data_IF_231196929434
#
_entry.id   IF_231196929434
#
_cell.length_a   1.000
_cell.length_b   1.000
_cell.length_c   1.000
_cell.angle_alpha   90.00
_cell.angle_beta   90.00
_cell.angle_gamma   90.00
#
_symmetry.space_group_name_H-M   'P 1'
#
loop_
_entity.id
_entity.type
_entity.pdbx_description
1 polymer ?
#
# COMPACT_ATOMS: atom_id res chain seq x y z
N UNK A 1 -62.63 -9.66 -5.45
CA UNK A 1 -61.84 -10.36 -4.47
C UNK A 1 -60.76 -9.27 -4.36
N UNK A 2 -59.99 -9.28 -3.29
CA UNK A 2 -59.58 -7.68 -2.89
C UNK A 2 -57.99 -8.58 -3.57
N UNK A 3 -56.87 -7.62 -4.60
CA UNK A 3 -55.46 -7.94 -4.71
C UNK A 3 -54.88 -8.75 -3.22
N UNK A 4 -55.18 -8.02 -2.02
CA UNK A 4 -54.42 -8.46 -1.00
C UNK A 4 -54.57 -10.35 -0.99
N UNK A 5 -56.33 -10.05 -0.86
CA UNK A 5 -56.74 -11.60 -0.32
C UNK A 5 -56.02 -13.07 -2.06
N UNK A 6 -56.18 -12.02 -3.01
CA UNK A 6 -55.04 -13.38 -3.95
C UNK A 6 -53.56 -13.01 -3.85
N UNK A 7 -52.77 -12.24 -2.88
CA UNK A 7 -51.44 -12.20 -2.82
C UNK A 7 -51.50 -13.17 -1.77
N UNK A 8 -52.54 -13.39 -0.50
CA UNK A 8 -51.95 -14.33 0.50
C UNK A 8 -52.18 -15.55 0.24
N UNK A 9 -53.44 -15.55 -0.68
CA UNK A 9 -53.82 -17.30 -1.09
C UNK A 9 -52.68 -17.82 -1.84
N UNK A 10 -51.54 -16.75 -2.51
CA UNK A 10 -50.91 -17.47 -3.61
C UNK A 10 -49.52 -17.69 -2.76
N UNK A 11 -49.43 -17.22 -2.08
CA UNK A 11 -48.14 -17.14 -0.87
C UNK A 11 -48.27 -18.22 -0.09
N UNK A 12 -49.86 -18.54 0.34
CA UNK A 12 -50.08 -19.86 1.30
C UNK A 12 -49.88 -21.27 0.74
N UNK A 13 -49.77 -21.23 -1.36
CA UNK A 13 -49.84 -22.17 -2.03
C UNK A 13 -48.33 -22.33 -1.57
N UNK A 14 -47.41 -21.51 -2.16
CA UNK A 14 -46.03 -21.67 -1.92
C UNK A 14 -45.68 -22.21 -0.85
N UNK A 15 -46.02 -21.37 0.11
CA UNK A 15 -45.50 -21.93 1.60
C UNK A 15 -46.27 -23.89 1.86
N UNK A 16 -47.44 -24.06 1.47
CA UNK A 16 -47.80 -25.30 1.51
C UNK A 16 -47.00 -26.58 0.78
N UNK A 17 -46.14 -26.00 -0.28
CA UNK A 17 -45.75 -26.56 -1.43
C UNK A 17 -44.01 -27.17 -1.18
N UNK A 18 -43.84 -26.25 -0.16
CA UNK A 18 -42.01 -26.54 0.90
C UNK A 18 -42.62 -26.81 2.02
N UNK A 19 -43.68 -26.60 2.96
CA UNK A 19 -43.67 -27.57 4.22
C UNK A 19 -44.46 -28.75 4.41
N UNK A 20 -43.82 -29.70 5.34
CA UNK A 20 -44.46 -30.77 5.94
C UNK A 20 -45.87 -30.59 5.87
N UNK A 21 -46.40 -31.92 5.97
CA UNK A 21 -47.83 -32.12 6.11
C UNK A 21 -48.70 -31.75 7.47
N UNK A 22 -47.92 -31.73 8.44
CA UNK A 22 -47.99 -31.68 9.47
C UNK A 22 -48.35 -30.32 10.45
N UNK A 23 -47.87 -29.12 9.72
CA UNK A 23 -48.08 -27.52 9.58
C UNK A 23 -49.45 -27.63 9.20
N UNK A 24 -49.52 -28.19 8.33
CA UNK A 24 -51.16 -27.55 7.77
C UNK A 24 -52.52 -27.59 7.99
N UNK A 25 -52.48 -28.75 9.26
CA UNK A 25 -53.65 -28.13 10.25
C UNK A 25 -53.62 -27.00 11.69
N UNK A 26 -52.04 -26.12 11.77
CA UNK A 26 -51.88 -24.83 12.28
C UNK A 26 -52.02 -23.89 10.92
N UNK A 27 -51.62 -23.70 9.77
CA UNK A 27 -51.73 -23.03 8.63
C UNK A 27 -53.69 -22.59 8.72
N UNK A 28 -54.31 -23.88 8.48
CA UNK A 28 -55.61 -23.32 8.78
C UNK A 28 -56.42 -22.24 9.99
N UNK A 29 -56.16 -22.36 11.00
CA UNK A 29 -56.51 -21.74 12.42
C UNK A 29 -55.82 -20.44 12.05
N UNK A 30 -54.51 -20.03 11.18
CA UNK A 30 -54.18 -18.88 11.43
C UNK A 30 -55.20 -17.86 10.05
N UNK A 31 -55.75 -18.29 9.41
CA UNK A 31 -56.51 -17.96 7.80
C UNK A 31 -56.85 -16.97 8.71
N UNK A 32 -57.70 -17.29 9.82
CA UNK A 32 -59.63 -16.52 10.16
C UNK A 32 -58.63 -15.09 10.98
N UNK A 33 -56.98 -14.37 11.06
CA UNK A 33 -56.68 -13.78 11.41
C UNK A 33 -56.35 -12.51 10.93
N UNK A 34 -57.10 -11.19 10.25
CA UNK A 34 -56.96 -10.34 8.96
C UNK A 34 -55.21 -9.88 9.61
N UNK A 35 -54.65 -9.58 8.76
CA UNK A 35 -53.28 -9.37 8.96
C UNK A 35 -52.20 -9.99 9.15
N UNK A 36 -51.93 -11.26 9.34
CA UNK A 36 -51.18 -12.34 9.75
C UNK A 36 -50.57 -12.72 8.35
N UNK A 37 -51.05 -12.48 6.98
CA UNK A 37 -50.78 -12.57 5.63
C UNK A 37 -49.04 -11.67 5.66
N UNK A 38 -50.05 -10.32 5.79
CA UNK A 38 -48.75 -9.07 5.54
C UNK A 38 -47.65 -9.14 6.68
N UNK A 39 -47.75 -9.64 7.72
CA UNK A 39 -46.88 -10.32 8.37
C UNK A 39 -45.50 -11.70 8.12
N UNK A 40 -46.31 -12.26 7.38
CA UNK A 40 -45.79 -13.36 6.88
C UNK A 40 -45.06 -12.88 5.52
N UNK A 41 -45.52 -12.45 4.88
CA UNK A 41 -45.12 -11.83 3.23
C UNK A 41 -43.83 -10.98 3.88
N UNK A 42 -43.57 -10.51 5.10
CA UNK A 42 -42.32 -9.34 5.23
C UNK A 42 -41.40 -10.33 5.96
N UNK A 43 -41.90 -10.89 6.84
CA UNK A 43 -41.02 -11.88 6.99
C UNK A 43 -40.29 -13.12 6.17
N UNK A 44 -41.01 -13.32 5.34
CA UNK A 44 -40.60 -14.72 4.51
C UNK A 44 -39.46 -13.38 2.67
N UNK A 45 -39.93 -12.01 2.86
CA UNK A 45 -39.09 -11.27 2.46
C UNK A 45 -37.79 -11.00 3.06
N UNK A 46 -38.01 -10.46 4.41
CA UNK A 46 -36.48 -10.22 4.90
C UNK A 46 -35.47 -11.41 5.18
N UNK A 47 -36.36 -12.95 5.45
CA UNK A 47 -35.15 -14.18 5.31
C UNK A 47 -35.01 -14.43 4.47
N UNK A 48 -35.41 -13.97 2.81
CA UNK A 48 -34.87 -14.39 1.52
C UNK A 48 -33.85 -13.47 1.56
N UNK A 49 -34.27 -11.70 2.08
CA UNK A 49 -33.08 -10.96 1.47
C UNK A 49 -31.65 -11.29 2.34
N UNK A 50 -31.89 -11.56 3.56
CA UNK A 50 -30.94 -12.09 4.42
C UNK A 50 -30.23 -13.15 4.02
N UNK A 51 -30.40 -14.16 3.59
CA UNK A 51 -29.72 -15.22 2.66
C UNK A 51 -28.91 -15.16 1.36
N UNK A 52 -30.11 -14.09 0.94
CA UNK A 52 -28.86 -13.71 -0.62
C UNK A 52 -27.67 -13.06 -0.63
N UNK A 53 -28.61 -11.73 0.55
CA UNK A 53 -27.38 -10.70 0.60
C UNK A 53 -25.92 -11.61 1.92
N UNK A 54 -26.28 -12.53 2.76
CA UNK A 54 -25.04 -13.39 3.31
C UNK A 54 -24.40 -14.55 1.90
N UNK A 55 -24.86 -15.41 0.98
CA UNK A 55 -24.15 -15.74 0.61
C UNK A 55 -23.68 -14.80 -0.90
N UNK A 56 -23.82 -14.00 -1.35
CA UNK A 56 -23.65 -12.61 -1.55
C UNK A 56 -22.64 -12.09 -1.12
N UNK A 57 -22.71 -11.72 -0.18
CA UNK A 57 -22.08 -11.17 0.19
C UNK A 57 -20.37 -11.72 0.18
N UNK A 58 -20.35 -12.84 1.27
CA UNK A 58 -19.29 -14.08 1.31
C UNK A 58 -18.51 -14.48 -0.09
N UNK A 59 -19.45 -14.36 -1.33
CA UNK A 59 -18.57 -14.97 -2.51
C UNK A 59 -18.09 -13.43 -2.86
N UNK A 60 -18.57 -12.09 -2.79
CA UNK A 60 -17.83 -11.04 -3.53
C UNK A 60 -16.71 -11.18 -2.48
N UNK A 61 -16.42 -11.28 -1.08
CA UNK A 61 -15.46 -11.09 -0.54
C UNK A 61 -14.22 -12.07 -1.11
N UNK A 62 -14.78 -13.41 -1.08
CA UNK A 62 -14.04 -14.24 -2.00
C UNK A 62 -13.35 -14.10 -3.25
N UNK A 63 -14.08 -13.73 -4.53
CA UNK A 63 -13.70 -13.26 -5.63
C UNK A 63 -12.73 -11.80 -4.97
N UNK A 64 -13.30 -10.96 -3.95
CA UNK A 64 -12.23 -9.78 -3.97
C UNK A 64 -10.43 -10.66 -3.43
N UNK A 65 -10.77 -11.16 -2.37
CA UNK A 65 -9.40 -11.92 -2.26
C UNK A 65 -8.77 -12.32 -2.66
N UNK A 66 -9.31 -12.76 -4.28
CA UNK A 66 -8.75 -13.86 -5.39
C UNK A 66 -8.00 -12.86 -6.03
N UNK A 67 -8.52 -11.38 -6.19
CA UNK A 67 -8.51 -10.45 -7.25
C UNK A 67 -6.92 -9.79 -6.34
N UNK A 68 -6.96 -9.80 -5.08
CA UNK A 68 -6.00 -9.56 -4.18
C UNK A 68 -4.61 -9.99 -4.25
N UNK A 69 -5.10 -11.77 -4.39
CA UNK A 69 -3.83 -12.61 -4.61
C UNK A 69 -2.74 -13.04 -5.51
N UNK A 70 -4.09 -12.80 -6.91
CA UNK A 70 -3.46 -13.20 -7.97
C UNK A 70 -2.78 -11.83 -8.84
N UNK A 71 -2.29 -10.66 -8.66
CA UNK A 71 -1.89 -9.98 -8.76
C UNK A 71 -0.09 -9.47 -7.94
N UNK A 72 0.61 -10.85 -8.09
CA UNK A 72 2.08 -10.57 -7.65
C UNK A 72 3.16 -9.89 -7.89
N UNK A 73 2.76 -9.27 -9.84
CA UNK A 73 3.75 -8.53 -10.16
C UNK A 73 3.38 -6.73 -9.87
N UNK A 74 2.96 -6.79 -9.74
CA UNK A 74 2.38 -4.86 -8.95
C UNK A 74 3.06 -4.93 -7.47
N UNK A 75 2.43 -5.89 -6.68
CA UNK A 75 3.45 -6.13 -5.85
C UNK A 75 4.64 -6.04 -5.33
N UNK A 76 5.70 -6.36 -6.25
CA UNK A 76 6.74 -6.61 -6.23
C UNK A 76 7.85 -5.23 -6.74
N UNK A 77 6.69 -4.86 -7.27
CA UNK A 77 7.66 -3.43 -8.11
C UNK A 77 7.06 -2.33 -7.21
N UNK A 78 5.91 -2.53 -6.89
CA UNK A 78 5.44 -1.36 -5.70
C UNK A 78 5.72 -1.53 -4.37
N UNK A 79 6.65 -2.87 -4.26
CA UNK A 79 7.01 -2.64 -2.48
C UNK A 79 8.63 -2.79 -3.06
N UNK A 80 9.40 -2.81 -4.02
CA UNK A 80 10.55 -2.28 -4.60
C UNK A 80 10.83 -0.80 -4.58
N UNK A 81 9.86 -0.44 -5.16
CA UNK A 81 9.81 0.75 -5.20
C UNK A 81 9.68 1.69 -4.14
N UNK A 82 8.71 1.63 -3.35
CA UNK A 82 8.05 1.38 -1.89
C UNK A 82 9.16 1.50 -0.54
N UNK A 83 10.00 0.57 -0.94
CA UNK A 83 11.10 0.20 -0.03
C UNK A 83 12.61 1.19 -0.42
N UNK A 84 12.50 1.43 -2.09
CA UNK A 84 13.54 2.19 -2.44
C UNK A 84 13.40 3.70 -1.48
N UNK A 85 11.99 4.37 -1.82
CA UNK A 85 10.94 6.00 -1.46
C UNK A 85 11.19 5.51 -0.26
N UNK A 86 10.71 4.51 0.70
CA UNK A 86 10.73 4.88 2.24
C UNK A 86 12.36 4.22 3.03
N UNK A 87 13.44 4.03 2.06
CA UNK A 87 14.94 4.23 2.55
C UNK A 87 15.48 5.90 2.35
N UNK A 88 14.82 6.41 0.94
CA UNK A 88 15.64 7.51 0.44
C UNK A 88 14.94 8.29 1.40
N UNK A 89 13.31 8.76 1.95
CA UNK A 89 12.74 9.32 2.26
C UNK A 89 11.72 9.20 3.35
N UNK A 90 12.53 8.26 4.26
CA UNK A 90 11.95 8.27 6.10
C UNK A 90 12.73 9.00 6.63
N UNK A 91 12.64 9.76 7.25
CA UNK A 91 12.75 11.04 8.45
C UNK A 91 13.51 10.26 9.77
N UNK A 92 13.72 9.03 9.80
CA UNK A 92 14.12 8.23 10.66
C UNK A 92 15.47 7.96 10.09
N UNK A 93 16.78 8.15 9.76
CA UNK A 93 17.92 8.48 10.26
C UNK A 93 18.78 7.32 10.23
N UNK A 94 18.48 5.88 9.03
CA UNK A 94 19.31 4.89 9.04
C UNK A 94 19.64 4.57 7.80
N UNK A 95 19.06 5.15 6.72
CA UNK A 95 19.77 4.72 5.28
C UNK A 95 20.61 5.90 4.47
N UNK A 96 20.90 7.08 5.19
CA UNK A 96 22.32 7.42 4.68
C UNK A 96 22.89 8.04 5.96
N UNK A 97 24.00 7.35 6.33
CA UNK A 97 24.58 7.77 7.46
C UNK A 97 25.64 8.82 7.56
N UNK A 98 26.02 9.12 6.30
CA UNK A 98 27.01 10.30 6.23
C UNK A 98 26.87 10.83 4.68
N UNK A 99 27.02 12.24 4.81
CA UNK A 99 27.11 12.86 3.88
C UNK A 99 28.85 13.46 3.15
N UNK A 100 28.82 13.21 1.52
CA UNK A 100 29.86 13.02 0.87
C UNK A 100 30.65 13.83 -0.13
N UNK A 101 31.30 14.14 0.07
CA UNK A 101 31.74 15.30 -1.46
C UNK A 101 32.34 14.14 -2.45
N UNK A 102 32.29 13.99 -3.13
CA UNK A 102 32.74 13.12 -4.87
C UNK A 102 32.44 13.90 -5.82
N UNK A 103 33.68 13.13 -6.73
CA UNK A 103 33.55 13.79 -8.41
C UNK A 103 33.16 13.25 -9.37
N UNK A 104 31.85 13.83 -10.04
CA UNK A 104 30.74 13.41 -10.61
C UNK A 104 30.45 14.30 -11.56
N UNK A 105 30.03 14.33 -12.74
CA UNK A 105 30.56 12.83 -13.35
C UNK A 105 31.70 12.79 -14.25
N UNK A 106 32.83 13.76 -14.07
CA UNK A 106 34.14 13.77 -14.58
C UNK A 106 35.20 14.56 -13.54
N UNK A 107 36.49 14.04 -13.29
CA UNK A 107 36.86 14.88 -12.47
C UNK A 107 37.43 16.34 -12.62
N UNK A 108 37.39 16.88 -11.16
CA UNK A 108 37.45 18.09 -11.03
C UNK A 108 36.26 18.45 -10.93
N UNK A 109 34.80 17.84 -11.31
CA UNK A 109 33.57 18.61 -10.91
C UNK A 109 33.47 17.99 -9.84
N UNK A 110 32.46 17.84 -8.51
CA UNK A 110 32.16 18.16 -7.23
C UNK A 110 30.90 18.05 -6.84
N UNK A 111 30.35 17.66 -6.30
CA UNK A 111 28.64 16.99 -5.78
C UNK A 111 28.94 16.47 -4.83
N UNK A 112 27.53 16.81 -3.96
CA UNK A 112 27.70 15.95 -2.65
C UNK A 112 26.45 14.64 -3.13
N UNK A 113 26.94 13.84 -2.60
CA UNK A 113 26.55 12.56 -2.21
C UNK A 113 26.19 11.75 -0.57
N UNK A 114 25.42 10.81 -0.41
CA UNK A 114 25.06 10.08 0.55
C UNK A 114 25.28 8.42 1.12
N UNK A 115 26.19 8.57 1.94
CA UNK A 115 26.79 7.10 1.79
C UNK A 115 25.53 6.37 2.05
N UNK A 116 25.05 5.27 1.62
CA UNK A 116 24.14 3.93 1.51
C UNK A 116 24.55 2.65 2.04
N UNK A 117 25.95 2.36 1.83
CA UNK A 117 26.31 1.33 2.56
C UNK A 117 27.65 0.92 1.87
N UNK A 118 27.90 0.00 2.03
CA UNK A 118 28.99 -0.61 1.28
C UNK A 118 28.57 -1.64 0.23
N UNK A 119 29.16 -2.00 -1.03
CA UNK A 119 28.94 -3.26 -2.02
C UNK A 119 28.24 -4.59 -1.15
N UNK A 120 27.56 -5.47 -1.98
CA UNK A 120 27.73 -6.74 -1.10
C UNK A 120 27.22 -7.86 -2.70
N UNK A 121 27.26 -8.84 -2.23
CA UNK A 121 27.23 -9.92 -3.24
C UNK A 121 28.41 -9.70 -4.13
N UNK A 122 27.99 -10.45 -5.81
CA UNK A 122 28.44 -10.76 -6.90
C UNK A 122 29.19 -9.60 -7.27
N UNK A 123 28.46 -8.29 -6.76
CA UNK A 123 29.29 -7.18 -7.05
C UNK A 123 30.66 -6.38 -6.43
N UNK A 124 30.56 -6.90 -4.96
CA UNK A 124 31.62 -7.00 -4.29
C UNK A 124 32.98 -7.72 -4.92
N UNK A 125 32.47 -8.88 -5.07
CA UNK A 125 33.45 -9.45 -5.40
C UNK A 125 34.32 -9.06 -6.69
N UNK A 126 33.91 -8.35 -7.70
CA UNK A 126 34.71 -7.51 -9.13
C UNK A 126 35.35 -6.58 -8.14
N UNK A 127 34.79 -5.64 -7.82
CA UNK A 127 35.39 -4.42 -6.84
C UNK A 127 36.38 -4.67 -5.72
N UNK A 128 36.61 -5.20 -5.17
CA UNK A 128 37.40 -5.65 -3.80
C UNK A 128 37.00 -4.97 -2.79
N UNK A 129 37.80 -5.05 -1.68
CA UNK A 129 37.11 -4.93 -0.03
C UNK A 129 37.24 -3.35 0.05
N UNK A 130 37.32 -2.59 -0.52
CA UNK A 130 37.37 -0.99 -0.41
C UNK A 130 36.50 0.09 -0.80
N UNK A 131 35.02 -0.27 -1.06
CA UNK A 131 34.20 0.53 -1.85
C UNK A 131 33.52 0.97 -1.40
N UNK A 132 32.69 2.24 -1.31
CA UNK A 132 31.26 2.43 -0.63
C UNK A 132 30.51 2.41 -2.01
N UNK A 133 29.01 2.76 -1.49
CA UNK A 133 28.15 2.27 -2.11
C UNK A 133 27.12 3.90 -1.48
N UNK A 134 27.37 5.02 -2.99
CA UNK A 134 26.92 6.54 -2.23
C UNK A 134 25.28 6.63 -3.32
N UNK A 135 24.98 7.52 -2.95
CA UNK A 135 23.88 7.97 -3.63
C UNK A 135 23.95 9.58 -3.72
N UNK A 136 24.09 9.77 -5.29
CA UNK A 136 24.20 11.26 -5.75
C UNK A 136 22.69 12.27 -6.69
N UNK A 137 21.91 12.34 -5.32
CA UNK A 137 21.07 13.11 -6.06
C UNK A 137 20.97 13.95 -6.98
N UNK A 138 19.60 14.12 -7.62
CA UNK A 138 19.28 15.13 -8.87
C UNK A 138 18.81 16.86 -7.99
N UNK A 139 19.33 17.55 -8.56
CA UNK A 139 18.33 19.32 -8.04
C UNK A 139 17.25 19.32 -8.55
N UNK A 140 16.22 19.92 -8.10
CA UNK A 140 16.12 20.52 -6.99
C UNK A 140 14.98 19.34 -6.11
N UNK A 141 14.47 18.34 -7.02
CA UNK A 141 13.91 17.57 -6.20
C UNK A 141 15.10 16.26 -6.03
N UNK A 142 15.15 15.63 -4.81
CA UNK A 142 16.00 14.61 -4.84
C UNK A 142 15.70 12.76 -4.66
N UNK A 143 14.16 12.78 -5.54
CA UNK A 143 13.63 11.39 -6.04
C UNK A 143 14.04 11.07 -6.61
N UNK A 144 15.08 11.25 -7.76
CA UNK A 144 15.58 11.15 -8.58
C UNK A 144 17.46 11.12 -8.53
N UNK A 145 18.27 10.39 -8.76
CA UNK A 145 20.03 10.35 -9.08
C UNK A 145 20.40 9.07 -9.16
N UNK A 146 21.73 8.93 -8.79
CA UNK A 146 22.88 8.37 -9.72
C UNK A 146 22.89 7.21 -8.18
N UNK A 147 23.20 6.06 -8.52
CA UNK A 147 23.60 4.79 -7.73
C UNK A 147 25.34 4.67 -8.27
N UNK A 148 26.06 5.08 -7.35
CA UNK A 148 27.78 4.50 -7.82
C UNK A 148 28.80 3.79 -6.96
N UNK A 149 29.57 3.23 -6.96
CA UNK A 149 30.23 2.37 -6.58
C UNK A 149 31.27 3.10 -6.56
N UNK A 150 32.63 3.35 -5.35
CA UNK A 150 33.31 4.45 -5.42
C UNK A 150 34.00 3.93 -4.69
N UNK A 151 35.65 3.47 -4.98
CA UNK A 151 36.91 3.49 -4.39
C UNK A 151 36.36 4.39 -2.91
N UNK A 152 36.84 4.01 -1.78
CA UNK A 152 37.20 4.49 -0.27
C UNK A 152 38.01 5.83 -0.52
N UNK A 153 38.68 6.23 -0.90
CA UNK A 153 39.92 6.88 -1.30
C UNK A 153 39.30 7.84 -2.14
N UNK A 154 38.15 7.93 -2.93
CA UNK A 154 37.99 9.05 -3.44
C UNK A 154 36.42 9.76 -3.30
N UNK A 155 36.10 9.34 -2.16
CA UNK A 155 35.51 10.17 -1.35
C UNK A 155 35.94 10.94 0.10
N UNK A 156 35.15 11.87 -0.19
CA UNK A 156 35.37 13.29 1.51
C UNK A 156 34.41 13.02 1.99
N UNK A 157 34.07 12.89 3.65
CA UNK A 157 33.36 12.80 4.63
C UNK A 157 33.04 13.87 4.76
N UNK A 158 32.08 14.86 4.79
CA UNK A 158 31.95 16.10 5.01
C UNK A 158 31.26 15.92 6.91
N UNK A 159 31.78 16.92 7.69
CA UNK A 159 31.24 17.00 8.82
C UNK A 159 29.73 17.70 9.13
N UNK A 160 29.17 17.85 8.13
CA UNK A 160 27.49 18.41 8.18
C UNK A 160 26.71 17.12 8.41
N UNK A 161 25.56 17.94 8.76
CA UNK A 161 24.39 16.81 8.73
C UNK A 161 23.97 16.53 7.54
N UNK A 162 23.12 14.80 7.33
CA UNK A 162 22.13 14.71 6.36
C UNK A 162 21.08 16.00 5.87
N UNK A 163 20.71 16.30 6.74
CA UNK A 163 19.78 17.31 6.40
C UNK A 163 20.11 18.69 6.26
N UNK A 164 21.23 18.98 6.36
CA UNK A 164 21.88 20.33 6.21
C UNK A 164 22.49 20.04 4.83
N UNK A 165 23.22 18.79 4.29
CA UNK A 165 23.50 18.46 2.83
C UNK A 165 22.47 18.62 2.08
N UNK A 166 21.02 17.70 2.52
CA UNK A 166 20.21 17.50 1.31
C UNK A 166 19.60 19.37 0.92
N UNK A 167 19.08 19.76 2.35
CA UNK A 167 18.78 21.17 2.32
C UNK A 167 19.82 22.25 1.24
N UNK A 168 20.35 22.13 1.54
CA UNK A 168 21.56 22.52 0.61
C UNK A 168 21.82 22.16 -1.07
N UNK A 169 21.77 20.88 -1.13
CA UNK A 169 21.40 20.18 -2.52
C UNK A 169 19.76 20.82 -3.10
N UNK A 170 18.42 20.37 -2.34
CA UNK A 170 17.30 20.70 -2.49
C UNK A 170 17.45 22.30 -3.00
N UNK A 171 18.03 23.22 -2.39
CA UNK A 171 18.20 24.93 -1.82
C UNK A 171 18.93 25.39 -4.16
N UNK A 172 19.33 24.15 -4.42
CA UNK A 172 20.60 24.67 -5.46
C UNK A 172 21.88 25.12 -4.94
N UNK A 173 21.92 25.13 -4.01
CA UNK A 173 23.34 25.88 -3.68
C UNK A 173 23.03 27.03 -2.47
N UNK A 174 21.79 27.53 -2.72
CA UNK A 174 21.30 28.90 -2.17
C UNK A 174 21.12 28.85 -0.58
N UNK A 175 21.36 27.77 0.32
CA UNK A 175 20.92 27.72 1.43
C UNK A 175 22.58 27.09 2.03
N UNK A 176 23.37 28.00 2.87
CA UNK A 176 24.94 27.06 3.04
C UNK A 176 24.47 26.46 4.36
N UNK A 177 25.26 25.07 4.44
CA UNK A 177 25.29 24.46 5.64
C UNK A 177 25.93 25.23 6.85
N UNK A 178 25.71 25.31 7.85
CA UNK A 178 25.76 25.79 9.68
C UNK A 178 27.57 25.38 9.81
N UNK A 179 27.91 24.65 9.38
CA UNK A 179 29.04 23.90 9.48
C UNK A 179 30.22 24.23 8.75
N UNK A 180 31.09 25.62 9.15
CA UNK A 180 31.87 26.39 8.52
C UNK A 180 32.98 25.96 8.99
N UNK A 181 33.63 25.23 8.58
CA UNK A 181 35.28 24.69 8.98
C UNK A 181 35.34 26.26 7.63
N UNK A 182 35.80 27.47 8.50
CA UNK A 182 36.43 28.45 8.23
C UNK A 182 37.43 28.23 7.06
N UNK A 183 37.45 28.25 5.74
CA UNK A 183 38.91 28.41 4.92
C UNK A 183 39.57 29.59 5.21
N UNK A 184 40.87 30.23 5.81
CA UNK A 184 41.51 31.30 5.87
C UNK A 184 41.83 31.57 4.37
N UNK A 185 41.52 32.73 4.27
CA UNK A 185 41.87 33.45 2.92
C UNK A 185 43.43 33.43 2.34
#
# INVERSE_FOLDING_TARGET
MDLLDGIFVGMLTVLQAVLPDSLMSTLEYFKHIPGLGVILVFAGLLITGALVSNVAGRWWLVQWHRLQTNIPVFKTIYNSVKKVSDTLFSSNGNAFRTALLVQYPRRGAWTIAFQTGSPSGEVAQHLGPDFVSVYVPTTPNPTSGFFLMLPRSDVIELSMSVDEALTYVISMGSVAPTAAGVFPE
#
